data_IF_104463089770
#
_entry.id   IF_104463089770
#
_cell.length_a   1.000
_cell.length_b   1.000
_cell.length_c   1.000
_cell.angle_alpha   90.00
_cell.angle_beta   90.00
_cell.angle_gamma   90.00
#
_symmetry.space_group_name_H-M   'P 1'
#
loop_
_entity.id
_entity.type
_entity.pdbx_description
1 polymer ?
#
# COMPACT_ATOMS: atom_id res chain seq x y z
N UNK A 1 -5.44 23.72 40.40
CA UNK A 1 -6.53 22.86 41.99
C UNK A 1 -7.67 23.05 41.35
N UNK A 2 -8.30 21.59 42.46
CA UNK A 2 -9.49 21.03 42.11
C UNK A 2 -9.99 20.15 40.51
N UNK A 3 -9.86 19.08 40.28
CA UNK A 3 -10.23 17.90 41.36
C UNK A 3 -11.86 18.63 41.62
N UNK A 4 -12.79 16.96 41.52
CA UNK A 4 -13.25 15.67 41.60
C UNK A 4 -14.39 15.33 40.86
N UNK A 5 -14.55 14.21 39.98
CA UNK A 5 -14.52 12.97 40.38
C UNK A 5 -14.12 12.24 38.72
N UNK A 6 -14.23 11.17 38.51
CA UNK A 6 -13.83 9.57 39.34
C UNK A 6 -15.80 8.96 39.38
N UNK A 7 -16.20 8.34 38.50
CA UNK A 7 -16.95 7.44 38.96
C UNK A 7 -16.73 6.17 38.22
N UNK A 8 -16.59 5.18 38.58
CA UNK A 8 -15.97 3.35 38.45
C UNK A 8 -17.22 2.67 38.43
N UNK A 9 -17.87 1.32 38.16
CA UNK A 9 -18.16 0.78 38.18
C UNK A 9 -17.86 -0.82 37.10
N UNK A 10 -17.90 -2.18 37.67
CA UNK A 10 -16.77 -2.62 37.52
C UNK A 10 -17.87 -4.13 37.30
N UNK A 11 -17.96 -4.85 35.74
CA UNK A 11 -18.56 -6.35 36.36
C UNK A 11 -18.36 -7.12 34.38
N UNK A 12 -17.54 -8.19 34.58
CA UNK A 12 -17.46 -9.14 35.31
C UNK A 12 -16.65 -10.44 34.67
N UNK A 13 -15.66 -10.93 35.74
CA UNK A 13 -15.19 -12.12 34.94
C UNK A 13 -15.59 -13.64 34.75
N UNK A 14 -16.02 -14.08 33.93
CA UNK A 14 -16.53 -15.58 33.80
C UNK A 14 -15.78 -16.97 33.44
N UNK A 15 -15.25 -17.83 33.95
CA UNK A 15 -14.36 -18.45 33.25
C UNK A 15 -14.73 -19.82 34.33
N UNK A 16 -14.61 -20.34 33.28
CA UNK A 16 -14.73 -22.59 33.78
C UNK A 16 -14.36 -23.00 32.07
N UNK A 17 -13.32 -23.61 31.87
CA UNK A 17 -12.78 -25.02 32.22
C UNK A 17 -12.97 -25.99 31.20
N UNK A 18 -12.24 -26.48 30.59
CA UNK A 18 -12.30 -27.39 30.05
C UNK A 18 -12.58 -28.90 30.18
N UNK A 19 -12.92 -29.86 29.57
CA UNK A 19 -12.82 -31.13 30.06
C UNK A 19 -12.63 -31.80 28.61
N UNK A 20 -11.43 -32.45 28.63
CA UNK A 20 -10.74 -32.97 27.12
C UNK A 20 -11.49 -34.55 27.56
N UNK A 21 -11.27 -35.15 25.71
CA UNK A 21 -11.61 -36.52 25.83
C UNK A 21 -11.19 -36.77 24.19
N UNK A 22 -10.39 -37.65 23.82
CA UNK A 22 -9.90 -38.45 22.65
C UNK A 22 -10.68 -39.54 22.68
N UNK A 23 -11.11 -39.75 21.08
CA UNK A 23 -11.77 -41.04 20.55
C UNK A 23 -10.83 -41.60 19.02
N UNK A 24 -10.00 -42.26 20.16
CA UNK A 24 -9.05 -43.44 19.11
C UNK A 24 -10.44 -44.57 18.84
N UNK A 25 -10.50 -44.94 17.45
CA UNK A 25 -10.66 -46.43 16.99
C UNK A 25 -9.81 -46.65 15.61
N UNK A 26 -8.31 -46.72 15.67
CA UNK A 26 -7.83 -47.75 14.60
C UNK A 26 -8.77 -48.11 13.54
N UNK A 27 -8.23 -48.07 12.44
CA UNK A 27 -8.44 -48.93 11.16
C UNK A 27 -6.83 -48.92 10.52
N UNK A 28 -5.48 -50.02 10.98
CA UNK A 28 -4.29 -49.95 10.04
C UNK A 28 -4.56 -50.93 9.23
N UNK A 29 -3.92 -50.43 8.18
CA UNK A 29 -3.72 -51.61 6.98
C UNK A 29 -2.45 -50.77 6.34
N UNK A 30 -1.04 -51.61 5.99
CA UNK A 30 0.28 -51.06 5.42
C UNK A 30 1.36 -52.18 5.08
N UNK A 31 1.80 -52.43 4.15
CA UNK A 31 2.22 -51.59 3.33
C UNK A 31 3.35 -52.69 2.28
N UNK A 32 3.71 -51.90 1.50
CA UNK A 32 5.15 -52.85 0.50
C UNK A 32 4.77 -53.59 -1.05
N UNK A 33 5.98 -53.96 -1.76
CA UNK A 33 6.07 -52.57 -3.29
C UNK A 33 6.10 -53.55 -4.18
N UNK A 34 6.56 -52.71 -5.32
CA UNK A 34 7.14 -52.81 -6.68
C UNK A 34 6.85 -51.70 -7.74
N UNK A 35 7.70 -50.89 -7.71
CA UNK A 35 9.20 -51.54 -8.89
C UNK A 35 8.68 -51.39 -10.60
N UNK A 36 8.98 -50.61 -11.34
CA UNK A 36 8.85 -49.74 -12.47
C UNK A 36 9.31 -48.89 -13.16
N UNK A 37 10.23 -48.76 -14.10
CA UNK A 37 10.66 -47.65 -15.05
C UNK A 37 9.98 -47.66 -16.30
N UNK A 38 9.83 -47.13 -17.28
CA UNK A 38 10.74 -45.59 -17.70
C UNK A 38 10.10 -44.70 -18.78
N UNK A 39 10.85 -43.53 -18.91
CA UNK A 39 10.49 -42.13 -19.51
C UNK A 39 9.60 -42.18 -21.03
N UNK A 40 8.27 -41.02 -21.05
CA UNK A 40 7.96 -40.69 -22.40
C UNK A 40 8.00 -39.50 -22.15
N UNK A 41 7.56 -38.32 -23.07
CA UNK A 41 6.77 -37.56 -23.80
C UNK A 41 7.26 -35.96 -22.76
N UNK A 42 7.86 -35.14 -23.17
CA UNK A 42 8.27 -33.59 -22.39
C UNK A 42 6.55 -33.03 -23.16
N UNK A 43 5.84 -32.86 -21.85
CA UNK A 43 4.73 -31.83 -22.40
C UNK A 43 4.99 -30.55 -21.98
N UNK A 44 5.18 -29.90 -22.66
CA UNK A 44 5.52 -28.04 -22.50
C UNK A 44 4.31 -27.45 -21.14
N UNK A 45 4.93 -27.09 -20.07
CA UNK A 45 4.13 -26.15 -19.32
C UNK A 45 3.11 -25.22 -20.44
N UNK A 46 2.17 -25.21 -21.00
CA UNK A 46 0.83 -24.36 -21.48
C UNK A 46 1.57 -22.68 -20.90
N UNK A 47 2.63 -21.67 -22.03
CA UNK A 47 2.40 -20.23 -20.95
C UNK A 47 0.83 -20.17 -21.28
N UNK A 48 0.25 -19.64 -19.82
CA UNK A 48 -0.81 -19.20 -19.54
C UNK A 48 -0.56 -17.69 -19.67
N UNK A 49 -1.03 -17.13 -20.98
CA UNK A 49 -0.03 -15.66 -21.18
C UNK A 49 -0.23 -14.64 -20.05
N UNK A 50 0.79 -14.16 -19.76
CA UNK A 50 1.03 -13.29 -18.27
C UNK A 50 -0.36 -11.69 -19.39
N UNK A 51 -1.41 -11.82 -18.88
CA UNK A 51 -2.58 -10.80 -19.30
C UNK A 51 -1.95 -9.43 -18.27
N UNK A 52 -0.65 -8.43 -18.94
CA UNK A 52 -0.42 -7.40 -18.63
C UNK A 52 -2.04 -6.43 -17.79
N UNK A 53 -1.85 -6.57 -16.52
CA UNK A 53 -2.97 -5.82 -16.02
C UNK A 53 -2.29 -4.15 -16.73
N UNK A 54 -3.14 -3.14 -17.40
CA UNK A 54 -2.76 -1.91 -17.80
C UNK A 54 -2.45 -1.13 -16.79
N UNK A 55 -1.23 -0.63 -17.08
CA UNK A 55 -0.56 0.36 -16.29
C UNK A 55 -1.43 1.63 -15.88
N UNK A 56 -1.21 1.93 -14.44
CA UNK A 56 -2.16 3.51 -14.33
C UNK A 56 -1.80 4.59 -15.28
N UNK A 57 -2.16 5.13 -16.06
CA UNK A 57 -1.39 6.57 -16.70
C UNK A 57 -0.95 7.45 -15.52
N UNK A 58 0.53 8.13 -15.53
CA UNK A 58 1.41 9.02 -15.63
C UNK A 58 0.66 10.33 -16.17
N UNK A 59 0.08 10.77 -15.26
CA UNK A 59 -0.62 12.18 -15.62
C UNK A 59 0.62 13.69 -15.35
N UNK A 60 2.08 13.29 -14.30
CA UNK A 60 3.32 14.65 -14.52
C UNK A 60 3.87 14.63 -15.74
N UNK A 61 4.12 13.83 -16.41
CA UNK A 61 5.47 13.20 -17.32
C UNK A 61 5.10 14.72 -18.77
N UNK A 62 6.21 15.24 -18.76
CA UNK A 62 6.01 16.72 -19.40
C UNK A 62 5.46 17.32 -19.11
N UNK A 63 5.18 17.37 -17.69
CA UNK A 63 4.24 19.00 -17.02
C UNK A 63 5.93 19.64 -16.24
N UNK A 64 4.73 20.94 -16.24
CA UNK A 64 5.75 22.23 -15.72
C UNK A 64 5.95 21.66 -14.24
N UNK A 65 7.30 21.96 -13.51
CA UNK A 65 7.25 21.73 -12.13
C UNK A 65 7.34 22.74 -11.80
N UNK A 66 6.36 23.14 -10.49
CA UNK A 66 5.75 24.46 -9.81
C UNK A 66 6.45 24.33 -8.13
N UNK A 67 7.36 25.29 -7.78
CA UNK A 67 8.10 25.42 -6.46
C UNK A 67 6.92 25.31 -5.33
N UNK A 68 5.68 25.74 -5.25
CA UNK A 68 4.85 25.46 -4.57
C UNK A 68 4.50 24.50 -3.58
N UNK A 69 4.21 24.09 -2.78
CA UNK A 69 4.30 22.48 -2.00
C UNK A 69 2.62 22.01 -2.13
N UNK A 70 2.24 21.12 -2.56
CA UNK A 70 1.27 19.99 -2.59
C UNK A 70 1.00 20.08 -1.22
N UNK A 71 -0.85 19.78 -0.89
CA UNK A 71 -1.01 19.43 -0.04
C UNK A 71 -1.09 18.12 -0.31
N UNK A 72 -0.30 17.40 0.35
CA UNK A 72 -0.11 15.68 0.52
C UNK A 72 0.26 15.30 1.78
N UNK A 73 0.27 14.06 1.28
CA UNK A 73 0.96 12.69 2.38
C UNK A 73 1.07 11.10 1.19
N UNK A 74 2.08 10.63 2.01
CA UNK A 74 2.02 9.02 1.99
C UNK A 74 1.60 8.00 3.07
N UNK A 75 0.72 7.67 3.33
CA UNK A 75 0.74 7.19 4.63
C UNK A 75 1.28 5.88 5.16
N UNK A 76 1.41 4.40 3.78
CA UNK A 76 2.21 3.52 3.59
C UNK A 76 3.09 3.38 2.51
N UNK A 77 3.93 2.75 3.18
CA UNK A 77 4.75 2.09 1.69
C UNK A 77 5.26 0.24 2.34
N UNK A 78 4.09 -0.44 1.58
CA UNK A 78 3.85 -1.29 1.96
C UNK A 78 3.50 -1.75 3.70
N UNK A 79 4.45 -2.19 4.46
CA UNK A 79 4.31 -2.37 6.16
C UNK A 79 4.98 -0.88 6.72
N UNK A 80 5.60 0.07 5.91
CA UNK A 80 5.78 1.23 6.30
C UNK A 80 4.78 2.04 7.14
N UNK A 81 4.33 2.31 7.78
CA UNK A 81 3.47 3.45 8.39
C UNK A 81 4.25 4.72 8.56
N UNK A 82 3.77 5.87 7.91
CA UNK A 82 4.30 7.07 8.26
C UNK A 82 5.44 7.31 7.40
N UNK A 83 6.03 6.90 6.43
CA UNK A 83 7.43 6.52 6.20
C UNK A 83 7.86 8.18 5.85
N UNK A 84 7.17 9.35 6.01
CA UNK A 84 8.27 10.50 6.28
C UNK A 84 8.52 11.20 7.03
N UNK A 85 7.81 10.29 8.53
CA UNK A 85 8.71 10.32 9.93
C UNK A 85 9.22 9.14 10.41
N UNK A 86 9.02 8.25 9.98
CA UNK A 86 9.66 6.68 10.28
C UNK A 86 10.22 6.06 9.03
N UNK A 87 11.20 6.33 8.37
CA UNK A 87 11.79 5.72 6.99
C UNK A 87 12.12 3.89 7.78
N UNK A 88 11.68 2.87 6.76
CA UNK A 88 11.80 1.78 7.12
C UNK A 88 12.33 0.83 5.93
N UNK A 89 12.07 -0.66 6.08
CA UNK A 89 12.25 -1.27 4.89
C UNK A 89 10.96 -2.35 4.74
N UNK A 90 11.23 -2.53 3.83
CA UNK A 90 9.50 -3.35 2.77
C UNK A 90 10.23 -4.76 1.89
N UNK A 91 9.61 -5.65 2.03
CA UNK A 91 10.41 -6.84 1.13
C UNK A 91 10.11 -6.55 -0.38
N UNK A 92 10.88 -6.77 -1.45
CA UNK A 92 10.78 -6.65 -2.84
C UNK A 92 10.26 -8.09 -3.20
N UNK A 93 10.32 -8.94 -2.72
CA UNK A 93 9.61 -10.78 -2.99
C UNK A 93 8.29 -10.31 -3.17
N UNK A 94 7.60 -9.44 -2.48
CA UNK A 94 5.72 -9.18 -2.56
C UNK A 94 5.27 -8.26 -3.14
N UNK A 95 4.44 -8.08 -3.05
CA UNK A 95 3.71 -6.58 -3.80
C UNK A 95 3.63 -5.55 -2.89
N UNK A 96 4.22 -4.31 -3.61
CA UNK A 96 4.87 -3.17 -2.58
C UNK A 96 3.72 -2.46 -2.82
N UNK A 97 2.32 -2.29 -2.25
CA UNK A 97 1.58 -0.99 -2.16
C UNK A 97 1.71 -0.01 -1.33
N UNK A 98 1.77 1.61 -2.18
CA UNK A 98 1.56 2.87 -1.97
C UNK A 98 0.59 3.50 -1.96
N UNK A 99 0.48 3.81 -0.51
CA UNK A 99 -1.21 5.06 -0.34
C UNK A 99 -0.83 6.46 -0.08
N UNK A 100 -1.79 7.49 0.01
CA UNK A 100 -1.56 8.71 0.59
C UNK A 100 -2.98 9.47 0.29
N UNK A 101 -3.05 10.81 0.05
CA UNK A 101 -3.74 12.02 -0.70
C UNK A 101 -3.12 12.52 -1.10
N UNK A 102 -3.39 13.55 -2.02
CA UNK A 102 -2.86 14.46 -2.64
C UNK A 102 -4.02 15.73 -3.65
N UNK A 103 -3.68 16.65 -3.24
CA UNK A 103 -4.65 17.89 -3.66
C UNK A 103 -3.77 18.81 -4.00
N UNK A 104 -4.31 19.81 -4.77
CA UNK A 104 -3.37 21.48 -5.16
C UNK A 104 -3.50 22.02 -4.10
N UNK A 105 -2.24 21.95 -3.66
CA UNK A 105 -1.57 22.98 -2.45
C UNK A 105 -2.21 24.53 -2.41
N UNK A 106 -1.44 24.91 -3.51
CA UNK A 106 -2.32 26.56 -3.49
C UNK A 106 -3.58 26.83 -3.77
N UNK A 107 -4.27 25.85 -4.66
CA UNK A 107 -5.74 26.19 -5.04
C UNK A 107 -6.44 25.87 -4.16
N UNK A 108 -6.07 25.19 -3.06
CA UNK A 108 -6.92 23.89 -2.36
C UNK A 108 -7.95 23.20 -2.09
N UNK A 109 -8.35 22.81 -3.51
CA UNK A 109 -9.41 21.94 -4.56
C UNK A 109 -8.69 20.59 -4.87
N UNK A 110 -9.49 19.44 -5.00
CA UNK A 110 -8.80 17.81 -5.60
C UNK A 110 -7.51 18.70 -6.42
N UNK A 111 -6.49 17.27 -6.30
CA UNK A 111 -5.49 17.40 -7.66
C UNK A 111 -6.08 16.78 -9.53
N UNK A 112 -6.04 17.12 -9.91
CA UNK A 112 -5.95 16.86 -11.22
C UNK A 112 -5.67 14.87 -11.02
N UNK A 113 -4.59 14.86 -10.05
CA UNK A 113 -3.86 13.23 -10.39
C UNK A 113 -2.94 13.09 -9.04
N UNK A 114 -2.39 12.01 -8.85
CA UNK A 114 -1.24 12.12 -8.63
C UNK A 114 -0.31 10.84 -9.17
N UNK A 115 1.18 10.91 -9.29
CA UNK A 115 2.10 9.87 -9.02
C UNK A 115 2.58 9.85 -8.43
N UNK A 116 3.72 8.76 -8.10
CA UNK A 116 4.82 8.70 -7.44
C UNK A 116 5.90 8.54 -8.46
N UNK A 117 7.31 9.10 -8.33
CA UNK A 117 8.76 9.19 -8.63
C UNK A 117 9.05 8.40 -7.47
N UNK A 118 9.83 7.68 -8.08
CA UNK A 118 10.73 6.50 -7.39
C UNK A 118 11.82 6.24 -7.62
N UNK A 119 12.91 6.63 -7.53
CA UNK A 119 14.06 6.89 -8.19
C UNK A 119 14.49 7.48 -10.00
N UNK A 120 13.42 8.13 -9.96
CA UNK A 120 13.42 8.52 -11.49
C UNK A 120 12.25 8.28 -12.24
N UNK A 121 11.83 7.26 -11.66
CA UNK A 121 10.89 6.70 -12.68
C UNK A 121 9.51 6.98 -12.39
N UNK A 122 8.80 7.07 -12.89
CA UNK A 122 7.01 7.47 -12.66
C UNK A 122 6.25 6.51 -12.83
N UNK A 123 5.47 6.39 -11.67
CA UNK A 123 4.45 5.58 -11.62
C UNK A 123 2.76 6.13 -11.04
N UNK A 124 1.75 5.73 -12.18
CA UNK A 124 0.98 6.59 -12.06
C UNK A 124 -0.12 5.55 -10.93
N UNK A 125 -1.44 6.49 -10.31
CA UNK A 125 -1.97 5.77 -9.33
C UNK A 125 -3.30 6.38 -9.23
N UNK A 126 -4.11 5.01 -8.64
CA UNK A 126 -5.47 5.31 -8.75
C UNK A 126 -5.73 6.50 -7.44
N UNK A 127 -6.08 7.72 -8.33
CA UNK A 127 -6.60 8.80 -7.67
C UNK A 127 -8.38 8.39 -6.85
N UNK A 128 -8.62 10.11 -6.29
CA UNK A 128 -10.08 10.06 -6.03
C UNK A 128 -10.77 9.16 -4.80
N UNK A 129 -9.57 8.83 -4.05
CA UNK A 129 -10.20 7.59 -2.94
C UNK A 129 -10.83 8.67 -2.04
N UNK A 130 -11.79 7.81 -0.91
CA UNK A 130 -12.19 8.60 0.28
C UNK A 130 -11.40 9.24 1.37
N UNK A 131 -11.46 10.41 1.53
CA UNK A 131 -10.31 11.07 2.45
C UNK A 131 -11.27 12.19 3.35
N UNK A 132 -12.06 11.25 4.23
CA UNK A 132 -13.36 12.08 4.89
C UNK A 132 -12.44 13.05 6.19
N UNK A 133 -11.05 12.30 6.63
CA UNK A 133 -10.21 13.14 7.60
C UNK A 133 -9.35 14.43 7.12
N UNK A 134 -9.35 13.91 5.11
CA UNK A 134 -8.45 14.89 5.05
C UNK A 134 -9.16 16.43 4.82
N UNK A 135 -10.58 16.10 4.86
CA UNK A 135 -11.25 16.96 4.55
C UNK A 135 -12.28 17.68 5.82
N UNK A 136 -12.20 16.90 6.94
CA UNK A 136 -12.19 17.39 8.08
C UNK A 136 -10.76 18.36 8.72
N UNK A 137 -9.69 17.73 9.13
CA UNK A 137 -8.29 18.14 9.25
C UNK A 137 -7.65 19.42 8.35
N UNK A 138 -9.01 19.80 7.02
CA UNK A 138 -8.64 21.08 6.23
C UNK A 138 -9.63 21.65 6.20
N UNK A 139 -11.02 21.32 7.20
CA UNK A 139 -12.22 22.14 7.04
C UNK A 139 -12.67 22.63 5.51
N UNK A 140 -12.40 21.71 5.15
CA UNK A 140 -13.02 21.62 3.32
C UNK A 140 -13.39 20.62 2.82
N UNK A 141 -14.24 20.57 2.07
CA UNK A 141 -15.28 18.99 1.82
C UNK A 141 -15.28 19.10 1.05
N UNK A 142 -14.53 19.60 -0.52
CA UNK A 142 -14.34 19.41 -1.56
C UNK A 142 -12.85 17.79 -1.42
N UNK A 143 -12.28 18.33 -0.44
CA UNK A 143 -10.81 17.63 -0.25
C UNK A 143 -11.05 15.83 -0.04
N UNK A 144 -12.42 15.83 0.19
CA UNK A 144 -13.26 14.31 0.86
C UNK A 144 -12.62 13.50 -0.30
N UNK A 145 -12.24 13.65 -1.56
CA UNK A 145 -11.86 12.64 -2.72
C UNK A 145 -10.67 12.99 -3.09
N UNK A 146 -9.18 12.91 -2.00
CA UNK A 146 -7.85 12.94 -2.61
C UNK A 146 -7.25 12.02 -2.27
N UNK A 147 -7.85 10.55 -1.81
CA UNK A 147 -6.67 9.59 -1.44
C UNK A 147 -6.68 8.80 -2.87
N UNK A 148 -5.02 8.31 -3.06
CA UNK A 148 -4.33 7.61 -4.14
C UNK A 148 -3.88 6.31 -3.82
N UNK A 149 -4.23 5.37 -4.70
CA UNK A 149 -3.26 4.01 -4.17
C UNK A 149 -2.34 3.61 -5.69
N UNK A 150 -1.53 3.41 -5.42
CA UNK A 150 -0.56 1.97 -6.38
C UNK A 150 -0.49 0.92 -5.99
N UNK A 151 0.15 -0.34 -6.68
CA UNK A 151 0.53 -1.27 -6.43
C UNK A 151 1.84 -1.86 -7.28
N UNK A 152 3.27 -2.10 -6.94
CA UNK A 152 3.81 -2.32 -7.46
C UNK A 152 4.04 -4.01 -7.41
N UNK A 153 4.42 -4.56 -8.77
CA UNK A 153 4.97 -5.58 -8.68
C UNK A 153 6.02 -6.48 -8.30
N UNK A 154 5.67 -7.48 -7.55
CA UNK A 154 7.24 -8.07 -6.49
C UNK A 154 8.32 -8.28 -7.63
N UNK A 155 9.66 -7.83 -7.16
CA UNK A 155 10.64 -7.56 -7.94
C UNK A 155 10.68 -5.74 -8.57
N UNK A 156 9.69 -5.55 -8.77
CA UNK A 156 10.09 -3.69 -9.51
C UNK A 156 10.93 -2.85 -9.04
N UNK A 157 11.39 -3.14 -7.73
CA UNK A 157 12.52 -2.59 -7.50
C UNK A 157 13.07 -3.50 -6.65
N UNK A 158 14.82 -3.07 -7.13
CA UNK A 158 15.49 -4.09 -6.59
C UNK A 158 16.00 -4.15 -5.01
N UNK A 159 16.68 -5.10 -4.32
CA UNK A 159 17.10 -5.05 -2.96
C UNK A 159 17.99 -3.63 -2.95
N UNK A 160 17.91 -2.81 -1.75
CA UNK A 160 18.85 -1.37 -1.87
C UNK A 160 18.32 -0.56 -1.52
N UNK A 161 18.65 0.49 -0.91
CA UNK A 161 17.93 1.79 -0.87
C UNK A 161 17.57 2.66 -1.81
N UNK A 162 16.03 3.50 -1.50
CA UNK A 162 14.95 4.07 -2.59
C UNK A 162 14.93 5.06 -2.21
N UNK A 163 14.14 5.90 -3.08
CA UNK A 163 13.73 7.01 -2.83
C UNK A 163 12.28 7.40 -3.31
N UNK A 164 11.00 8.36 -2.60
CA UNK A 164 9.92 8.46 -3.47
C UNK A 164 9.68 9.60 -3.63
N UNK A 165 8.78 10.30 -4.47
CA UNK A 165 8.26 11.77 -4.63
C UNK A 165 7.04 11.69 -4.73
N UNK A 166 6.13 12.33 -3.85
CA UNK A 166 4.62 12.64 -4.51
C UNK A 166 4.51 13.78 -5.47
N UNK A 167 4.40 13.23 -6.53
CA UNK A 167 4.14 14.07 -7.84
C UNK A 167 2.51 14.57 -7.75
N UNK A 168 2.33 15.90 -7.29
CA UNK A 168 0.72 16.16 -7.46
C UNK A 168 0.59 16.97 -8.39
N UNK A 169 -0.69 16.41 -9.66
CA UNK A 169 -1.16 17.20 -10.79
C UNK A 169 -2.06 18.59 -9.91
N UNK A 170 -1.23 19.98 -11.05
CA UNK A 170 -2.55 20.93 -10.42
C UNK A 170 -3.39 20.62 -11.12
N UNK A 171 -4.69 20.92 -10.41
CA UNK A 171 -6.60 20.97 -10.90
C UNK A 171 -6.39 21.09 -12.35
N UNK A 172 -5.73 22.18 -12.68
CA UNK A 172 -6.51 22.12 -14.41
C UNK A 172 -5.25 21.72 -15.11
N UNK A 173 -4.45 20.71 -14.74
CA UNK A 173 -3.54 19.49 -15.57
C UNK A 173 -2.69 20.14 -16.40
N UNK A 174 -2.27 21.68 -15.85
CA UNK A 174 -1.17 21.72 -16.55
C UNK A 174 0.18 22.17 -15.56
N UNK A 175 0.40 21.78 -14.62
CA UNK A 175 1.49 21.61 -13.88
C UNK A 175 1.59 20.19 -12.64
N UNK A 176 2.78 20.54 -12.13
CA UNK A 176 2.49 19.62 -10.91
C UNK A 176 3.44 20.31 -9.66
N UNK A 177 3.37 19.63 -8.60
CA UNK A 177 3.82 20.40 -7.70
C UNK A 177 4.72 18.91 -6.76
N UNK A 178 6.12 18.99 -6.40
CA UNK A 178 6.56 17.58 -5.19
C UNK A 178 6.76 17.52 -3.95
N UNK A 179 6.37 16.32 -3.73
CA UNK A 179 6.77 16.48 -2.03
C UNK A 179 8.35 16.32 -1.85
N UNK A 180 9.04 16.72 -0.63
CA UNK A 180 10.43 16.44 -0.14
C UNK A 180 10.42 14.91 -0.18
N UNK A 181 11.63 14.67 -1.09
CA UNK A 181 12.56 13.13 -0.38
C UNK A 181 12.07 12.08 0.24
N UNK A 182 11.18 10.80 -0.13
CA UNK A 182 10.85 10.24 1.37
C UNK A 182 11.91 9.09 0.89
N UNK A 183 12.47 8.41 2.09
CA UNK A 183 13.76 7.30 2.04
C UNK A 183 13.07 6.25 2.44
N UNK A 184 13.07 4.63 1.58
CA UNK A 184 12.65 3.68 2.36
C UNK A 184 13.81 2.69 1.87
N UNK A 185 13.47 1.22 2.17
CA UNK A 185 14.43 0.23 1.77
C UNK A 185 13.92 -0.69 1.61
N UNK A 186 14.76 -1.55 0.59
CA UNK A 186 13.87 -2.59 -0.39
C UNK A 186 14.89 -4.02 0.16
N UNK A 187 13.91 -5.26 0.70
CA UNK A 187 14.66 -6.13 1.24
C UNK A 187 14.46 -8.03 0.47
#
# INVERSE_FOLDING_TARGET
>A
MKQIAIVASAVGLLALAACDQPKDREAQVQPTPAAGATPAAAAAPAQAGSASVPATPVLSQGLILRPEFPGFYLDHIGTILDPLKKPGAVSGAAPIEMSGFGFDGPAKVPAKGVDLDIDGRLYGTTYGQARPDVATAKQNSSLSATGYKTTLAPGTLAPGAHTVVVRVVSADGKSYFQSPTIKFTVQ
#
